data_IF_309267746569
#
_entry.id   IF_309267746569
#
_cell.length_a   1.000
_cell.length_b   1.000
_cell.length_c   1.000
_cell.angle_alpha   90.00
_cell.angle_beta   90.00
_cell.angle_gamma   90.00
#
_symmetry.space_group_name_H-M   'P 1'
#
loop_
_entity.id
_entity.type
_entity.pdbx_description
1 polymer ?
#
# COMPACT_ATOMS: atom_id res chain seq x y z
N UNK A 1 -6.28 -22.84 -0.85
CA UNK A 1 -6.46 -21.49 -0.96
C UNK A 1 -7.06 -20.76 0.30
N UNK A 2 -6.81 -19.74 0.87
CA UNK A 2 -7.87 -18.88 1.34
C UNK A 2 -9.06 -18.55 0.85
N UNK A 3 -10.06 -18.58 0.97
CA UNK A 3 -11.39 -17.65 0.68
C UNK A 3 -11.49 -16.76 0.86
N UNK A 4 -12.32 -15.64 0.22
CA UNK A 4 -11.88 -14.47 0.57
C UNK A 4 -12.61 -14.01 1.73
N UNK A 5 -13.11 -14.70 3.04
CA UNK A 5 -13.39 -13.83 4.24
C UNK A 5 -12.32 -14.37 4.95
N UNK A 6 -11.53 -15.36 4.82
CA UNK A 6 -9.84 -15.71 5.74
C UNK A 6 -8.92 -14.38 5.15
N UNK A 7 -8.95 -14.22 4.01
CA UNK A 7 -8.04 -12.92 3.17
C UNK A 7 -8.66 -11.85 3.84
N UNK A 8 -9.93 -11.55 4.26
CA UNK A 8 -10.34 -10.26 4.81
C UNK A 8 -9.45 -10.09 6.39
N UNK A 9 -10.20 -11.31 6.96
CA UNK A 9 -9.63 -11.20 8.06
C UNK A 9 -8.19 -10.98 8.68
N UNK A 10 -7.18 -11.72 8.02
CA UNK A 10 -6.00 -11.53 7.79
C UNK A 10 -5.11 -10.14 7.56
N UNK A 11 -6.10 -9.51 6.45
CA UNK A 11 -5.71 -8.13 5.99
C UNK A 11 -6.24 -7.33 7.28
N UNK A 12 -7.66 -7.48 7.79
CA UNK A 12 -7.79 -6.53 9.13
C UNK A 12 -6.86 -6.88 10.15
N UNK A 13 -6.32 -8.19 10.48
CA UNK A 13 -5.80 -8.18 11.49
C UNK A 13 -3.71 -7.65 11.39
N UNK A 14 -3.53 -7.23 10.38
CA UNK A 14 -2.31 -6.76 10.00
C UNK A 14 -2.49 -5.35 10.17
N UNK A 15 -3.70 -5.03 9.64
CA UNK A 15 -4.19 -3.23 9.70
C UNK A 15 -4.39 -2.97 11.03
N UNK A 16 -4.74 -3.69 12.00
CA UNK A 16 -4.95 -3.23 13.13
C UNK A 16 -3.72 -3.42 13.99
N UNK A 17 -3.07 -4.25 13.73
CA UNK A 17 -1.46 -4.59 14.30
C UNK A 17 -0.25 -2.91 13.78
N UNK A 18 -0.51 -2.61 12.81
CA UNK A 18 0.07 -2.31 12.10
C UNK A 18 -0.20 -0.27 12.77
N UNK A 19 -1.33 -0.24 12.93
CA UNK A 19 -2.40 1.23 13.65
C UNK A 19 -1.70 1.16 15.04
N UNK A 20 -2.08 -0.07 15.63
CA UNK A 20 -1.14 0.18 17.28
C UNK A 20 0.25 0.34 17.22
N UNK A 21 1.39 -0.10 16.64
CA UNK A 21 2.13 0.30 16.33
C UNK A 21 2.45 1.41 15.64
N UNK A 22 1.36 2.01 14.90
CA UNK A 22 1.80 3.53 14.56
C UNK A 22 1.42 4.40 15.60
N UNK A 23 0.48 3.83 16.37
CA UNK A 23 -0.13 5.27 17.90
C UNK A 23 1.29 5.22 19.15
N UNK A 24 2.25 3.71 18.79
CA UNK A 24 2.80 4.08 19.73
C UNK A 24 4.45 4.72 19.03
N UNK A 25 4.52 4.65 17.72
CA UNK A 25 5.34 5.78 17.34
C UNK A 25 4.77 7.19 17.61
N UNK A 26 3.53 7.44 17.21
CA UNK A 26 2.97 8.83 17.61
C UNK A 26 3.03 9.46 19.07
N UNK A 27 3.07 8.51 20.24
CA UNK A 27 3.33 8.34 21.99
C UNK A 27 4.55 8.80 21.72
N UNK A 28 5.66 7.97 21.15
CA UNK A 28 7.00 8.37 21.41
C UNK A 28 7.42 9.47 20.90
N UNK A 29 6.76 9.64 19.59
CA UNK A 29 6.96 11.02 18.60
C UNK A 29 6.99 12.33 19.93
N UNK A 30 5.77 12.30 20.90
CA UNK A 30 5.40 13.45 21.42
C UNK A 30 6.07 13.30 22.62
N UNK A 31 6.60 12.15 23.58
CA UNK A 31 6.93 12.24 24.57
C UNK A 31 8.61 12.95 25.09
N UNK A 32 9.20 12.41 23.69
CA UNK A 32 10.81 12.78 23.45
C UNK A 32 10.81 14.36 22.51
N UNK A 33 9.70 14.56 22.11
CA UNK A 33 9.36 16.33 22.16
C UNK A 33 10.07 15.91 20.18
N UNK A 34 9.53 15.31 19.67
CA UNK A 34 9.79 14.92 17.73
C UNK A 34 8.56 15.54 17.27
N UNK A 35 7.31 15.55 17.81
CA UNK A 35 6.26 16.28 17.67
C UNK A 35 5.73 17.09 19.08
N UNK A 36 4.71 18.08 18.71
CA UNK A 36 4.51 18.62 19.71
C UNK A 36 2.63 18.50 20.03
N UNK A 37 2.04 18.75 20.84
CA UNK A 37 0.59 18.60 21.14
C UNK A 37 -0.53 18.83 19.53
N UNK A 38 0.10 20.02 19.30
CA UNK A 38 -0.66 20.81 17.89
C UNK A 38 0.10 19.68 16.77
N UNK A 39 0.81 19.00 16.48
CA UNK A 39 1.16 18.00 15.69
C UNK A 39 0.12 17.15 15.33
N UNK A 40 -0.24 16.09 16.58
CA UNK A 40 -0.49 15.46 16.95
C UNK A 40 -2.36 15.84 16.85
N UNK A 41 -2.37 17.10 17.27
CA UNK A 41 -3.80 17.00 16.68
C UNK A 41 -4.34 17.53 15.26
N UNK A 42 -3.47 17.80 14.98
CA UNK A 42 -3.14 17.84 13.44
C UNK A 42 -2.90 16.88 12.78
N UNK A 43 -2.39 15.93 12.94
CA UNK A 43 -2.17 14.25 12.44
C UNK A 43 -3.87 13.52 12.39
N UNK A 44 -4.54 13.92 13.77
CA UNK A 44 -5.28 13.84 14.41
C UNK A 44 -6.86 14.46 13.45
N UNK A 45 -6.46 15.34 12.71
CA UNK A 45 -7.58 16.00 12.02
C UNK A 45 -7.34 15.58 10.63
N UNK A 46 -6.21 15.25 9.73
CA UNK A 46 -6.19 14.67 8.56
C UNK A 46 -6.61 13.42 8.92
N UNK A 47 -6.66 12.38 9.70
CA UNK A 47 -7.00 10.96 9.56
C UNK A 47 -8.90 11.11 9.57
N UNK A 48 -9.32 12.12 10.14
CA UNK A 48 -10.74 12.44 10.27
C UNK A 48 -11.37 12.80 9.08
N UNK A 49 -10.84 14.03 8.61
CA UNK A 49 -10.98 14.15 6.82
C UNK A 49 -10.72 13.30 5.85
N UNK A 50 -9.86 12.10 6.14
CA UNK A 50 -9.87 10.85 4.94
C UNK A 50 -10.43 9.91 5.29
N UNK A 51 -11.25 9.72 6.75
CA UNK A 51 -12.07 9.15 7.00
C UNK A 51 -13.62 9.50 6.31
N UNK A 52 -13.90 10.56 6.42
CA UNK A 52 -14.96 11.50 5.60
C UNK A 52 -15.46 11.42 4.44
N UNK A 53 -13.59 11.23 3.85
CA UNK A 53 -13.65 11.11 2.44
C UNK A 53 -13.95 12.46 1.29
N UNK A 54 -13.56 13.60 2.66
CA UNK A 54 -14.44 14.96 2.04
C UNK A 54 -13.65 15.74 1.17
N UNK A 55 -12.10 15.08 1.08
CA UNK A 55 -10.90 15.83 0.68
C UNK A 55 -10.44 15.51 -0.33
N UNK A 56 -9.50 16.61 -1.31
CA UNK A 56 -8.38 15.79 -2.57
C UNK A 56 -7.17 15.54 -1.57
N UNK A 57 -6.75 14.05 -2.22
CA UNK A 57 -5.31 13.96 -1.82
C UNK A 57 -4.22 15.12 -1.70
N UNK A 58 -3.90 15.91 -2.97
CA UNK A 58 -3.48 17.14 -2.54
C UNK A 58 -3.09 17.58 -1.70
N UNK A 59 -4.21 18.80 -0.39
CA UNK A 59 -4.32 19.18 0.43
C UNK A 59 -3.85 18.61 1.16
N UNK A 60 -3.50 17.43 1.57
CA UNK A 60 -2.90 16.44 2.57
C UNK A 60 -0.98 16.62 2.32
N UNK A 61 -0.70 16.53 1.22
CA UNK A 61 0.98 16.40 1.02
C UNK A 61 1.52 17.62 1.35
N UNK A 62 0.91 18.58 1.42
CA UNK A 62 1.36 19.84 1.86
C UNK A 62 1.77 20.19 3.56
N UNK A 63 0.46 19.84 4.37
CA UNK A 63 0.63 19.79 5.68
C UNK A 63 1.69 18.51 6.36
N UNK A 64 2.16 17.66 5.75
CA UNK A 64 2.83 16.20 5.80
C UNK A 64 3.93 16.75 5.75
N UNK A 65 4.84 17.05 4.36
CA UNK A 65 6.67 17.22 4.91
C UNK A 65 6.75 17.19 5.90
N UNK A 66 6.93 18.48 7.16
CA UNK A 66 7.67 18.53 8.11
C UNK A 66 7.20 17.68 9.15
N UNK A 67 6.10 16.84 9.62
CA UNK A 67 5.31 16.12 10.21
C UNK A 67 6.24 14.75 9.62
N UNK A 68 6.01 14.37 8.55
CA UNK A 68 6.86 13.10 7.75
C UNK A 68 8.02 12.87 8.65
N UNK A 69 8.84 14.27 7.92
CA UNK A 69 10.41 14.28 8.23
C UNK A 69 11.12 13.84 10.25
N UNK A 70 10.19 14.87 11.08
CA UNK A 70 10.09 14.48 12.37
C UNK A 70 9.71 12.74 12.73
N UNK A 71 8.68 12.58 12.47
CA UNK A 71 8.16 10.20 12.41
C UNK A 71 9.61 9.95 11.86
N UNK A 72 9.73 10.54 10.72
CA UNK A 72 11.66 10.04 10.16
C UNK A 72 12.58 9.68 11.21
N UNK A 73 12.74 10.89 11.81
CA UNK A 73 13.90 10.95 12.13
C UNK A 73 13.70 10.07 13.64
N UNK A 74 12.45 10.24 14.17
CA UNK A 74 12.18 9.48 15.30
C UNK A 74 12.22 7.68 14.98
N UNK A 75 11.57 7.34 14.01
CA UNK A 75 11.75 5.85 13.32
C UNK A 75 13.18 5.72 13.34
N UNK A 76 14.16 6.41 13.21
CA UNK A 76 15.37 6.05 13.08
C UNK A 76 16.05 5.72 14.25
N UNK A 77 15.68 6.53 15.21
CA UNK A 77 16.35 6.66 16.69
C UNK A 77 15.89 5.37 16.99
N UNK A 78 14.04 4.68 16.83
CA UNK A 78 14.21 3.64 17.52
C UNK A 78 14.44 2.60 16.66
N UNK A 79 15.07 2.17 15.83
CA UNK A 79 15.49 1.15 15.10
C UNK A 79 17.02 1.15 15.72
N UNK A 80 17.49 1.83 15.70
CA UNK A 80 19.28 1.98 16.25
C UNK A 80 18.55 1.45 17.74
N UNK A 81 17.72 2.16 19.03
CA UNK A 81 17.66 1.71 19.96
C UNK A 81 17.08 0.42 20.60
N UNK A 82 16.72 -0.45 19.61
CA UNK A 82 17.04 -2.20 20.20
C UNK A 82 15.78 -2.88 18.85
N UNK A 83 16.39 -3.94 18.73
CA UNK A 83 16.44 -5.20 17.82
C UNK A 83 14.68 -5.72 18.02
N UNK A 84 14.20 -5.44 18.83
CA UNK A 84 12.64 -5.34 18.78
C UNK A 84 12.04 -4.53 18.26
N UNK A 85 12.06 -3.03 18.04
CA UNK A 85 11.40 -1.89 17.71
C UNK A 85 11.85 -2.18 16.53
N UNK A 86 12.96 -2.17 15.98
CA UNK A 86 13.86 -2.26 14.79
C UNK A 86 12.77 -3.42 13.93
N UNK A 87 12.56 -4.88 14.56
CA UNK A 87 11.55 -5.69 14.22
C UNK A 87 9.96 -4.83 13.78
N UNK A 88 9.53 -4.40 14.81
CA UNK A 88 7.98 -3.81 14.61
C UNK A 88 8.48 -2.91 13.54
N UNK A 89 8.68 -2.02 13.36
CA UNK A 89 8.86 -1.00 12.86
C UNK A 89 8.74 -1.44 11.07
N UNK A 90 10.12 -2.83 11.26
CA UNK A 90 10.38 -3.52 9.44
C UNK A 90 8.69 -3.78 9.40
N UNK A 91 7.82 -5.01 10.47
CA UNK A 91 7.08 -4.94 10.45
C UNK A 91 5.75 -4.41 9.72
N UNK A 92 5.40 -3.30 10.44
CA UNK A 92 4.81 -1.76 9.64
C UNK A 92 5.10 -1.77 8.51
N UNK A 93 6.52 -1.43 8.08
CA UNK A 93 6.94 -1.08 6.86
C UNK A 93 6.13 -2.28 5.90
N UNK A 94 6.57 -3.72 6.22
CA UNK A 94 5.69 -4.72 4.91
C UNK A 94 4.70 -4.26 4.83
N UNK A 95 3.40 -4.25 6.24
CA UNK A 95 1.83 -4.30 6.13
C UNK A 95 2.03 -2.79 4.92
N UNK A 96 2.77 -1.60 5.44
CA UNK A 96 1.98 -0.89 4.47
C UNK A 96 2.32 -1.21 2.93
N UNK A 97 3.41 -2.33 2.41
CA UNK A 97 3.60 -2.12 1.19
C UNK A 97 2.63 -3.69 0.27
N UNK A 98 1.16 -3.85 1.95
CA UNK A 98 0.69 -4.95 1.18
C UNK A 98 -0.70 -3.61 1.04
N UNK A 99 -1.18 -2.34 1.92
CA UNK A 99 -1.82 -1.62 1.44
C UNK A 99 -1.54 -1.38 0.79
N UNK A 100 -0.87 -0.82 -0.46
CA UNK A 100 -0.01 -0.16 -1.70
C UNK A 100 -0.55 -1.02 -2.53
N UNK A 101 -0.51 -2.32 -2.38
CA UNK A 101 -0.93 -3.31 -3.57
C UNK A 101 -2.25 -3.13 -3.58
N UNK A 102 -3.53 -3.36 -2.15
CA UNK A 102 -4.66 -3.25 -2.70
C UNK A 102 -4.94 -1.78 -3.06
N UNK A 103 -4.34 -0.45 -2.48
CA UNK A 103 -4.08 0.69 -2.90
C UNK A 103 -4.90 0.91 -4.18
N UNK A 104 -3.71 -0.03 -4.48
CA UNK A 104 -3.37 -0.01 -6.81
C UNK A 104 -4.12 -0.60 -7.22
N UNK A 105 -4.70 -2.01 -6.89
CA UNK A 105 -5.48 -2.66 -7.76
C UNK A 105 -6.96 -1.87 -7.69
N UNK A 106 -7.08 -1.26 -6.46
CA UNK A 106 -8.38 -0.60 -6.41
C UNK A 106 -8.90 0.61 -7.37
N UNK A 107 -7.85 1.35 -7.42
CA UNK A 107 -7.63 3.17 -8.31
C UNK A 107 -7.19 2.85 -9.33
N UNK A 108 -6.18 1.63 -9.98
CA UNK A 108 -5.83 1.64 -10.90
C UNK A 108 -4.83 2.05 -11.15
N UNK A 109 -4.10 2.68 -10.09
CA UNK A 109 -2.75 3.00 -10.22
C UNK A 109 -1.02 1.73 -10.66
N UNK A 110 -1.34 1.08 -11.67
CA UNK A 110 0.03 0.49 -12.17
C UNK A 110 1.00 0.65 -11.42
N UNK A 111 1.88 2.03 -11.11
CA UNK A 111 3.22 2.41 -10.68
C UNK A 111 3.26 1.75 -9.28
N UNK A 112 2.70 2.01 -8.60
CA UNK A 112 2.13 1.84 -7.28
C UNK A 112 1.85 0.23 -7.52
N UNK A 113 1.13 -0.71 -8.10
CA UNK A 113 1.03 -1.79 -8.09
C UNK A 113 2.66 -2.48 -8.44
N UNK A 114 3.10 -2.21 -9.11
CA UNK A 114 4.37 -2.43 -9.73
C UNK A 114 5.78 -2.50 -8.93
N UNK A 115 5.39 -1.31 -8.00
CA UNK A 115 6.05 -0.98 -6.85
C UNK A 115 5.80 -1.69 -5.90
N UNK A 116 4.66 -2.19 -5.70
CA UNK A 116 4.46 -3.01 -4.25
C UNK A 116 4.69 -4.51 -4.99
N UNK A 117 4.80 -5.16 -5.87
CA UNK A 117 4.86 -6.36 -6.04
C UNK A 117 6.54 -6.60 -6.13
N UNK A 118 7.37 -5.40 -6.45
CA UNK A 118 8.64 -5.38 -6.46
C UNK A 118 9.18 -5.52 -5.01
N UNK A 119 8.56 -5.09 -4.03
CA UNK A 119 8.49 -4.62 -2.62
C UNK A 119 7.71 -6.22 -1.88
N UNK A 120 7.19 -6.83 -2.42
CA UNK A 120 6.50 -8.13 -2.03
C UNK A 120 7.48 -8.97 -2.65
N UNK A 121 8.70 -9.24 -3.50
CA UNK A 121 9.35 -10.54 -4.02
C UNK A 121 9.89 -11.04 -2.63
N UNK A 122 10.76 -9.66 -2.01
CA UNK A 122 11.47 -10.14 -0.63
C UNK A 122 10.88 -11.47 0.31
N UNK A 123 9.57 -11.23 0.31
CA UNK A 123 8.65 -12.23 1.19
C UNK A 123 8.32 -13.26 0.32
N UNK A 124 8.79 -13.42 -0.79
CA UNK A 124 8.20 -14.43 -1.58
C UNK A 124 9.53 -15.71 -1.40
N UNK A 125 10.89 -14.62 -1.90
CA UNK A 125 11.94 -15.38 -1.33
C UNK A 125 12.33 -15.91 -0.18
N UNK A 126 12.08 -15.17 1.15
CA UNK A 126 11.59 -15.92 2.38
C UNK A 126 11.01 -16.87 2.67
N UNK A 127 10.08 -16.79 1.79
CA UNK A 127 8.70 -18.22 2.59
C UNK A 127 9.50 -19.20 1.76
N UNK A 128 10.35 -18.85 0.60
CA UNK A 128 10.80 -20.25 -0.07
C UNK A 128 9.43 -20.55 -1.20
N UNK A 129 8.70 -19.81 -1.40
CA UNK A 129 7.62 -19.35 -2.64
C UNK A 129 8.29 -19.31 -4.31
N UNK A 130 8.99 -19.84 -4.76
CA UNK A 130 10.69 -20.03 -5.50
C UNK A 130 9.14 -19.85 -6.73
N UNK A 131 8.22 -20.78 -6.96
CA UNK A 131 7.23 -20.32 -8.26
C UNK A 131 7.13 -18.95 -8.26
N UNK A 132 6.30 -18.21 -7.33
CA UNK A 132 5.64 -17.45 -7.12
C UNK A 132 6.68 -15.94 -7.64
N UNK A 133 7.80 -16.29 -6.60
CA UNK A 133 8.85 -15.31 -6.83
C UNK A 133 9.63 -15.27 -8.33
N UNK A 134 10.01 -16.33 -8.99
CA UNK A 134 10.10 -16.67 -10.54
C UNK A 134 8.84 -15.95 -11.58
N UNK A 135 7.50 -16.04 -11.40
CA UNK A 135 6.95 -15.81 -12.04
C UNK A 135 6.68 -14.25 -12.10
N UNK A 136 6.71 -13.71 -10.67
CA UNK A 136 7.04 -12.27 -10.35
C UNK A 136 8.19 -11.16 -10.89
N UNK A 137 9.37 -12.31 -11.02
CA UNK A 137 10.69 -11.45 -11.82
C UNK A 137 10.24 -11.21 -13.65
N UNK A 138 9.68 -12.07 -13.85
CA UNK A 138 9.32 -12.25 -15.10
C UNK A 138 8.03 -11.31 -15.46
N UNK A 139 7.00 -11.56 -14.92
CA UNK A 139 5.93 -10.23 -14.60
C UNK A 139 6.36 -9.06 -14.37
N UNK A 140 7.04 -8.50 -13.59
CA UNK A 140 7.62 -7.04 -13.37
C UNK A 140 8.52 -6.67 -14.61
N UNK A 141 9.40 -7.86 -15.46
CA UNK A 141 9.99 -7.75 -16.89
C UNK A 141 9.30 -7.39 -17.54
N UNK A 142 8.35 -8.33 -18.01
CA UNK A 142 7.18 -8.25 -19.00
C UNK A 142 6.47 -6.77 -19.18
N UNK A 143 6.12 -6.15 -17.93
CA UNK A 143 5.32 -4.91 -17.36
C UNK A 143 6.03 -3.76 -18.02
N UNK A 144 7.67 -3.67 -17.91
CA UNK A 144 8.14 -2.84 -17.91
C UNK A 144 8.71 -2.82 -19.48
N UNK A 145 8.81 -3.88 -20.15
CA UNK A 145 9.02 -3.76 -21.37
C UNK A 145 7.47 -3.87 -22.09
N UNK A 146 6.43 -3.47 -21.85
CA UNK A 146 4.91 -3.55 -22.52
C UNK A 146 4.80 -2.47 -23.58
N UNK A 147 5.59 -1.24 -22.95
CA UNK A 147 5.59 -0.20 -24.78
C UNK A 147 5.47 -0.51 -26.17
N UNK A 148 7.07 -1.75 -26.14
CA UNK A 148 7.66 -2.91 -27.52
C UNK A 148 5.93 -3.30 -27.55
N UNK A 149 5.83 -3.69 -26.50
CA UNK A 149 4.25 -4.88 -27.23
C UNK A 149 2.79 -4.55 -27.88
N UNK A 150 2.77 -2.77 -27.42
CA UNK A 150 1.34 -2.35 -27.18
C UNK A 150 1.35 -1.32 -28.13
N UNK A 151 0.61 -0.89 -28.99
CA UNK A 151 0.28 0.69 -29.77
C UNK A 151 0.63 1.38 -28.61
N UNK A 152 0.73 2.50 -29.01
CA UNK A 152 1.05 3.70 -27.93
C UNK A 152 -0.54 4.03 -27.56
N UNK A 153 -1.56 4.02 -28.04
CA UNK A 153 -2.87 4.39 -27.50
C UNK A 153 -3.02 2.85 -26.27
N UNK A 154 -3.03 2.08 -26.76
CA UNK A 154 -3.40 0.81 -25.76
C UNK A 154 -2.70 1.29 -24.54
N UNK A 155 -1.08 1.35 -24.40
CA UNK A 155 -0.36 1.44 -24.28
C UNK A 155 -0.61 2.82 -22.82
N UNK A 156 -1.36 3.92 -23.24
CA UNK A 156 -1.21 5.28 -22.31
C UNK A 156 -2.90 4.69 -21.75
N UNK A 157 -3.92 3.73 -22.41
CA UNK A 157 -4.75 3.86 -21.75
C UNK A 157 -4.71 2.18 -20.29
N UNK A 158 -3.70 1.23 -20.78
CA UNK A 158 -3.52 1.21 -19.75
C UNK A 158 -2.87 1.71 -18.54
N UNK A 159 -1.61 2.50 -18.83
CA UNK A 159 -0.70 3.12 -17.89
C UNK A 159 -1.28 4.25 -17.11
N UNK A 160 -1.79 5.11 -18.29
CA UNK A 160 -2.07 6.19 -17.86
C UNK A 160 -3.90 6.40 -17.38
N UNK A 161 -4.62 5.93 -17.97
CA UNK A 161 -6.17 5.76 -17.76
C UNK A 161 -6.59 4.65 -16.92
N UNK A 162 -5.43 4.37 -16.40
CA UNK A 162 -6.09 3.41 -15.36
C UNK A 162 -6.72 1.47 -15.90
N UNK A 163 -6.90 1.54 -16.92
CA UNK A 163 -7.18 0.45 -17.64
C UNK A 163 -6.30 -0.85 -17.64
N UNK A 164 -5.35 -0.61 -16.29
CA UNK A 164 -5.29 -2.07 -15.76
C UNK A 164 -5.82 -2.52 -15.02
N UNK A 165 -6.81 -2.14 -14.35
CA UNK A 165 -8.13 -2.65 -13.55
C UNK A 165 -9.59 -2.37 -14.29
N UNK A 166 -10.46 -3.21 -13.58
CA UNK A 166 -11.75 -3.50 -14.17
C UNK A 166 -12.39 -2.91 -13.60
N UNK A 167 -13.80 -1.77 -13.82
CA UNK A 167 -13.97 -0.81 -12.85
C UNK A 167 -15.87 -1.43 -13.60
N UNK A 168 -16.81 -1.65 -12.52
CA UNK A 168 -18.24 -1.55 -13.08
C UNK A 168 -18.75 -0.78 -12.17
N UNK A 169 -18.14 0.60 -11.95
CA UNK A 169 -18.60 1.60 -11.59
C UNK A 169 -17.92 2.66 -11.69
N UNK A 170 -18.58 3.78 -11.60
CA UNK A 170 -16.87 5.61 -11.19
C UNK A 170 -16.50 5.51 -9.53
N UNK A 171 -17.26 5.15 -8.60
CA UNK A 171 -16.85 4.93 -7.27
C UNK A 171 -15.23 4.96 -7.39
N UNK A 172 -14.33 5.71 -6.57
CA UNK A 172 -12.61 5.73 -6.54
C UNK A 172 -12.28 4.42 -6.21
N UNK A 173 -13.12 3.47 -5.59
CA UNK A 173 -12.30 2.13 -5.22
C UNK A 173 -12.38 1.05 -5.55
N UNK A 174 -13.28 1.47 -6.45
CA UNK A 174 -14.45 0.42 -7.02
C UNK A 174 -13.16 -0.65 -8.02
N UNK A 175 -12.25 -0.10 -8.35
CA UNK A 175 -11.06 -1.41 -9.21
C UNK A 175 -10.98 -2.90 -8.95
N UNK A 176 -11.33 -3.74 -9.55
CA UNK A 176 -11.00 -5.13 -9.59
C UNK A 176 -9.78 -5.97 -10.87
N UNK A 177 -8.96 -6.72 -10.35
CA UNK A 177 -7.93 -7.25 -10.95
C UNK A 177 -9.26 -7.89 -12.37
N UNK A 178 -7.79 -8.33 -13.80
CA UNK A 178 -8.94 -8.60 -14.68
C UNK A 178 -9.11 -9.70 -14.30
N UNK A 179 -7.74 -10.86 -13.92
CA UNK A 179 -8.04 -12.30 -13.49
C UNK A 179 -8.95 -12.59 -12.66
N UNK A 180 -9.48 -11.75 -11.76
CA UNK A 180 -10.27 -12.35 -10.47
C UNK A 180 -11.69 -11.59 -11.37
N UNK A 181 -11.69 -10.91 -12.27
CA UNK A 181 -12.60 -10.46 -13.16
C UNK A 181 -13.51 -11.42 -13.43
N UNK A 182 -12.26 -12.10 -14.35
CA UNK A 182 -12.35 -13.09 -15.24
C UNK A 182 -13.28 -14.81 -14.64
N UNK A 183 -12.30 -14.90 -13.22
CA UNK A 183 -12.84 -15.99 -12.55
C UNK A 183 -14.33 -15.64 -11.83
N UNK A 184 -14.74 -14.50 -11.45
CA UNK A 184 -15.78 -14.27 -10.82
C UNK A 184 -17.13 -14.04 -11.87
N UNK A 185 -16.49 -14.13 -13.86
CA UNK A 185 -17.83 -14.38 -14.21
C UNK A 185 -17.80 -15.42 -14.51
N UNK A 186 -16.89 -16.23 -15.16
CA UNK A 186 -16.67 -17.82 -15.26
C UNK A 186 -17.15 -18.68 -14.51
N UNK A 187 -17.29 -18.55 -13.47
CA UNK A 187 -17.94 -19.55 -11.84
C UNK A 187 -19.18 -19.40 -12.23
N UNK A 188 -20.01 -18.86 -12.94
CA UNK A 188 -21.61 -18.24 -12.88
C UNK A 188 -22.25 -19.00 -14.66
N UNK A 189 -21.25 -19.81 -15.36
CA UNK A 189 -22.03 -20.17 -16.34
C UNK A 189 -21.73 -21.91 -16.10
#
# INVERSE_FOLDING_TARGET
>A
MANGHVYAKALGAHSLSQAAIGLLIVEYCEENGFLSGSDVETLRGIHNELISLSSSEESFLSKDKPLLSAVSSAVKTLEERSRTAKLCLQYFKEVSVMHYFVRAERIGDRNLHLYSVQRMLVHLHAAGNIHYTKSGHVYLQNMSNLKTSLSEQCFERFVSEGYFTVRRSDKFWCGVWSVITIEQVKCYL
#
